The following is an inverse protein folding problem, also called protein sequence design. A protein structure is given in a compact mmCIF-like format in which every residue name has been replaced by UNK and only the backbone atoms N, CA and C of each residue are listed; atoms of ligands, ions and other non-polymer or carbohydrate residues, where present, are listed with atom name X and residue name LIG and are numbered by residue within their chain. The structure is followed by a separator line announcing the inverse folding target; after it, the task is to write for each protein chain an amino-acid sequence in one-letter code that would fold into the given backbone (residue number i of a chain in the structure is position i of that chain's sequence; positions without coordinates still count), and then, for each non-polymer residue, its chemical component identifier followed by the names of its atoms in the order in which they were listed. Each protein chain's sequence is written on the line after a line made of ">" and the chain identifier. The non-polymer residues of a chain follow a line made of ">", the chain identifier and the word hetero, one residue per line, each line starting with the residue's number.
data_IF_609819321484
#
_entry.id   IF_609819321484
#
_cell.length_a   1.000
_cell.length_b   1.000
_cell.length_c   1.000
_cell.angle_alpha   90.00
_cell.angle_beta   90.00
_cell.angle_gamma   90.00
#
_symmetry.space_group_name_H-M   'P 1'
#
loop_
_entity.id
_entity.type
_entity.pdbx_description
1 polymer ?
#
# COMPACT_ATOMS: atom_id res chain seq x y z
N UNK A 1 -8.96 -3.63 45.98
CA UNK A 1 -10.02 -3.94 44.56
C UNK A 1 -9.11 -2.75 43.39
N UNK A 2 -8.11 -2.04 44.16
CA UNK A 2 -7.61 -0.74 42.75
C UNK A 2 -6.66 -1.59 41.74
N UNK A 3 -6.13 -2.92 42.11
CA UNK A 3 -5.64 -3.26 40.99
C UNK A 3 -6.22 -4.13 40.42
N UNK A 4 -6.86 -4.77 40.27
CA UNK A 4 -8.23 -5.48 39.09
C UNK A 4 -8.40 -4.26 37.89
N UNK A 5 -8.64 -3.04 38.28
CA UNK A 5 -9.32 -1.67 37.58
C UNK A 5 -7.88 -1.33 36.94
N UNK A 6 -6.52 -1.68 37.10
CA UNK A 6 -5.53 -1.05 36.38
C UNK A 6 -5.40 -1.85 35.46
N UNK A 7 -5.95 -3.44 35.50
CA UNK A 7 -5.12 -4.54 34.26
C UNK A 7 -6.32 -4.18 33.39
N UNK A 8 -7.65 -4.19 33.57
CA UNK A 8 -8.80 -4.03 32.33
C UNK A 8 -8.80 -2.41 31.85
N UNK A 9 -8.14 -1.36 32.60
CA UNK A 9 -7.79 0.18 31.68
C UNK A 9 -6.39 -0.64 30.78
N UNK A 10 -5.72 -1.32 31.20
CA UNK A 10 -4.39 -1.30 30.35
C UNK A 10 -4.93 -1.97 28.58
N UNK A 11 -5.90 -3.03 29.00
CA UNK A 11 -6.38 -3.90 27.87
C UNK A 11 -7.17 -2.51 27.07
N UNK A 12 -7.96 -1.53 27.53
CA UNK A 12 -8.57 -1.02 26.39
C UNK A 12 -7.80 -0.11 25.77
N UNK A 13 -6.59 0.33 26.45
CA UNK A 13 -5.47 1.40 25.33
C UNK A 13 -4.73 0.31 24.69
N UNK A 14 -4.83 -0.47 24.37
CA UNK A 14 -3.66 -1.36 23.45
C UNK A 14 -4.75 -2.23 22.57
N UNK A 15 -6.02 -2.04 22.77
CA UNK A 15 -6.80 -2.74 21.46
C UNK A 15 -7.38 -1.29 20.38
N UNK A 16 -7.28 0.14 21.00
CA UNK A 16 -7.19 0.93 20.34
C UNK A 16 -5.72 1.00 19.01
N UNK A 17 -4.58 1.26 19.18
CA UNK A 17 -3.70 0.83 18.16
C UNK A 17 -3.75 0.05 17.07
N UNK A 18 -4.37 -1.48 17.93
CA UNK A 18 -4.95 -2.56 16.62
C UNK A 18 -5.61 -2.16 15.43
N UNK A 19 -6.47 -1.59 15.42
CA UNK A 19 -7.65 -1.06 14.06
C UNK A 19 -7.54 0.31 13.40
N UNK A 20 -6.16 1.14 13.55
CA UNK A 20 -5.52 1.67 12.44
C UNK A 20 -4.62 1.34 11.68
N UNK A 21 -3.97 0.19 12.01
CA UNK A 21 -2.77 -0.41 11.71
C UNK A 21 -3.55 -2.02 10.44
N UNK A 22 -4.72 -1.93 10.30
CA UNK A 22 -5.49 -3.13 9.88
C UNK A 22 -6.20 -2.53 8.63
N UNK A 23 -5.81 -1.84 7.36
CA UNK A 23 -6.48 -1.90 6.36
C UNK A 23 -5.56 -2.62 5.06
N UNK A 24 -5.82 -3.68 4.85
CA UNK A 24 -5.39 -4.30 4.07
C UNK A 24 -4.02 -5.29 4.06
N UNK A 25 -3.83 -6.35 2.96
CA UNK A 25 -4.19 -6.89 2.30
C UNK A 25 -5.55 -8.41 2.11
N UNK A 26 -6.82 -7.25 1.69
CA UNK A 26 -7.78 -8.64 1.58
C UNK A 26 -8.89 -8.56 0.10
N UNK A 27 -8.06 -8.24 -0.78
CA UNK A 27 -8.81 -8.51 -2.28
C UNK A 27 -8.10 -9.81 -2.64
N UNK A 28 -8.83 -10.70 -2.31
CA UNK A 28 -8.72 -12.52 -3.30
C UNK A 28 -8.83 -13.43 -2.89
N UNK A 29 -8.80 -13.44 -1.49
CA UNK A 29 -8.67 -14.80 -1.03
C UNK A 29 -8.91 -15.21 1.19
N UNK A 30 -9.57 -13.59 1.29
CA UNK A 30 -8.54 -13.22 2.34
C UNK A 30 -10.33 -13.17 3.82
N UNK A 31 -10.94 -13.85 4.05
CA UNK A 31 -11.55 -14.09 4.78
C UNK A 31 -10.89 -14.91 5.87
N UNK A 32 -10.07 -15.92 4.57
CA UNK A 32 -9.83 -17.40 5.86
C UNK A 32 -8.51 -17.56 6.09
N UNK A 33 -7.28 -16.53 5.24
CA UNK A 33 -5.82 -16.19 5.59
C UNK A 33 -4.96 -16.39 7.13
N UNK A 34 -6.21 -15.53 8.01
CA UNK A 34 -5.75 -15.39 9.17
C UNK A 34 -5.63 -16.86 9.65
N UNK A 35 -6.28 -17.97 9.38
CA UNK A 35 -6.88 -19.26 9.84
C UNK A 35 -5.83 -20.04 9.03
N UNK A 36 -5.05 -19.92 8.36
CA UNK A 36 -4.07 -20.52 7.88
C UNK A 36 -2.58 -20.10 7.05
N UNK A 37 -2.45 -19.25 7.91
CA UNK A 37 -1.20 -18.16 7.32
C UNK A 37 -0.05 -19.22 7.98
N UNK A 38 0.83 -19.64 7.80
CA UNK A 38 1.93 -20.07 9.37
C UNK A 38 3.29 -19.58 8.20
N UNK A 39 4.29 -20.09 9.43
CA UNK A 39 5.47 -19.29 9.15
C UNK A 39 5.76 -17.86 9.22
N UNK A 40 7.01 -17.28 8.62
CA UNK A 40 6.77 -15.90 8.83
C UNK A 40 5.90 -14.88 8.24
N UNK A 41 4.82 -15.52 7.51
CA UNK A 41 3.80 -14.98 7.16
C UNK A 41 2.33 -14.82 7.93
N UNK A 42 2.72 -15.88 8.93
CA UNK A 42 1.46 -15.46 10.77
C UNK A 42 1.89 -14.22 10.96
N UNK A 43 3.22 -13.77 10.94
CA UNK A 43 3.27 -12.65 12.24
C UNK A 43 2.28 -11.36 11.90
N UNK A 44 2.23 -10.93 10.56
CA UNK A 44 1.35 -10.10 9.96
C UNK A 44 -0.24 -10.44 9.88
N UNK A 45 -0.76 -11.90 9.52
CA UNK A 45 -1.99 -12.57 9.63
C UNK A 45 -2.38 -12.37 11.05
N UNK A 46 -2.10 -13.22 11.76
CA UNK A 46 -2.23 -14.01 12.66
C UNK A 46 -1.01 -14.54 13.84
N UNK A 47 -0.55 -14.05 14.58
CA UNK A 47 0.62 -14.33 15.00
C UNK A 47 0.16 -15.76 16.10
N UNK A 48 -0.57 -15.86 16.46
CA UNK A 48 -1.08 -17.40 17.47
C UNK A 48 -1.03 -18.45 16.47
N UNK A 49 -0.94 -18.34 14.89
CA UNK A 49 -0.69 -19.79 14.07
C UNK A 49 0.57 -20.21 14.59
N UNK A 50 1.48 -19.17 14.33
CA UNK A 50 2.98 -19.91 15.08
C UNK A 50 2.81 -20.94 16.28
N UNK A 51 1.55 -20.93 17.10
CA UNK A 51 1.90 -21.68 17.76
C UNK A 51 1.48 -23.29 17.57
N UNK A 52 0.61 -23.23 16.27
CA UNK A 52 0.29 -24.70 15.75
C UNK A 52 1.53 -25.26 15.12
N UNK A 53 1.53 -26.30 15.88
CA UNK A 53 2.83 -27.81 15.80
C UNK A 53 2.47 -28.13 14.25
N UNK A 54 3.13 -28.15 13.35
CA UNK A 54 2.79 -28.61 11.94
C UNK A 54 2.53 -29.98 11.70
N UNK A 55 0.89 -30.12 11.53
CA UNK A 55 0.61 -31.45 11.07
C UNK A 55 0.39 -31.92 9.53
N UNK A 56 0.80 -32.98 8.89
CA UNK A 56 0.02 -33.24 7.53
C UNK A 56 -1.42 -33.48 7.52
N UNK A 57 -1.86 -32.58 6.89
CA UNK A 57 -3.25 -32.20 6.41
C UNK A 57 -3.67 -33.07 5.46
N UNK A 58 -4.53 -34.05 5.45
CA UNK A 58 -4.80 -34.67 4.28
C UNK A 58 -5.95 -34.18 3.49
N UNK A 59 -6.23 -33.33 2.77
CA UNK A 59 -7.35 -32.80 1.82
C UNK A 59 -8.02 -34.25 1.35
N UNK A 60 -9.35 -35.10 1.64
CA UNK A 60 -9.76 -36.20 0.49
C UNK A 60 -10.92 -35.34 -0.05
N UNK A 61 -11.16 -35.36 -1.24
CA UNK A 61 -11.98 -34.37 -2.31
C UNK A 61 -13.11 -35.15 -2.52
N UNK A 62 -12.90 -35.91 -2.55
CA UNK A 62 -14.46 -37.14 -2.44
C UNK A 62 -14.11 -38.71 -1.63
N UNK A 63 -15.02 -39.38 -1.65
CA UNK A 63 -15.04 -41.07 -2.20
C UNK A 63 -15.59 -41.89 -3.27
N UNK A 64 -14.41 -42.62 -3.54
CA UNK A 64 -13.72 -43.46 -2.93
C UNK A 64 -12.29 -41.91 -3.28
N UNK A 65 -11.21 -41.98 -2.48
CA UNK A 65 -10.25 -41.10 -2.36
C UNK A 65 -9.08 -41.56 -3.98
N UNK A 66 -9.32 -40.85 -4.68
CA UNK A 66 -8.51 -41.00 -5.91
C UNK A 66 -6.90 -40.11 -5.64
N UNK A 67 -7.39 -39.44 -5.31
CA UNK A 67 -6.28 -38.18 -5.19
C UNK A 67 -6.11 -37.41 -3.58
N UNK A 68 -5.09 -37.30 -2.93
CA UNK A 68 -5.00 -36.35 -1.60
C UNK A 68 -3.69 -35.92 -1.89
N UNK A 69 -3.35 -34.16 -1.41
CA UNK A 69 -1.95 -33.62 -1.26
C UNK A 69 -1.38 -34.16 0.01
N UNK A 70 -0.33 -34.32 -0.61
CA UNK A 70 0.66 -34.20 1.77
C UNK A 70 1.08 -32.95 1.77
N UNK A 71 0.64 -32.09 2.57
CA UNK A 71 1.41 -30.95 3.18
C UNK A 71 2.27 -31.57 4.26
N UNK A 72 3.74 -31.65 3.49
CA UNK A 72 4.74 -31.65 4.64
C UNK A 72 5.47 -30.13 5.34
N UNK A 73 5.13 -30.48 6.96
CA UNK A 73 5.55 -29.27 7.61
C UNK A 73 7.02 -28.58 7.38
N UNK A 74 7.39 -27.69 6.56
CA UNK A 74 8.82 -27.02 6.01
C UNK A 74 8.84 -26.58 8.00
N UNK A 75 9.93 -27.19 8.45
CA UNK A 75 10.78 -26.67 9.63
C UNK A 75 11.15 -24.60 9.64
N UNK A 76 11.59 -24.57 8.27
CA UNK A 76 12.62 -23.71 8.23
C UNK A 76 11.28 -22.60 6.90
N UNK A 77 11.05 -21.58 7.11
CA UNK A 77 10.42 -20.88 6.06
C UNK A 77 11.34 -19.28 5.65
N UNK A 78 11.92 -19.05 4.53
CA UNK A 78 12.33 -17.38 4.72
C UNK A 78 11.99 -16.72 3.27
N UNK A 79 11.55 -15.80 3.17
CA UNK A 79 11.00 -14.79 2.36
C UNK A 79 12.07 -13.45 2.50
N UNK A 80 11.81 -13.21 1.08
CA UNK A 80 13.02 -11.60 1.29
C UNK A 80 12.45 -11.11 0.22
N UNK A 81 12.58 -9.70 0.03
CA UNK A 81 11.83 -9.18 -0.87
C UNK A 81 10.78 -8.94 -1.21
N UNK A 82 9.54 -9.86 -0.66
CA UNK A 82 8.22 -9.73 -0.71
C UNK A 82 7.28 -8.55 -0.90
N UNK A 83 6.68 -8.18 -1.89
CA UNK A 83 6.04 -6.79 -2.21
C UNK A 83 4.47 -7.29 -2.41
N UNK A 84 3.62 -6.06 -1.54
CA UNK A 84 2.53 -6.57 -2.10
C UNK A 84 1.52 -5.13 -2.13
N UNK A 85 0.89 -4.64 -2.67
CA UNK A 85 0.41 -3.18 -3.36
C UNK A 85 -1.14 -2.82 -3.45
N UNK A 86 -1.46 -1.76 -3.03
CA UNK A 86 -3.13 -1.49 -3.48
C UNK A 86 -3.10 -0.71 -4.21
N UNK A 87 -3.86 -0.01 -5.23
CA UNK A 87 -4.13 1.65 -5.72
C UNK A 87 -5.69 2.03 -5.55
N UNK A 88 -6.17 3.12 -4.91
CA UNK A 88 -7.29 3.30 -4.97
C UNK A 88 -7.71 4.69 -5.61
N UNK A 89 -8.53 4.73 -6.02
CA UNK A 89 -8.63 6.51 -6.60
C UNK A 89 -10.24 6.43 -7.27
N UNK A 90 -10.52 7.54 -6.60
CA UNK A 90 -11.80 8.40 -7.29
C UNK A 90 -11.97 9.20 -8.20
N UNK A 91 -10.71 9.02 -8.99
CA UNK A 91 -10.72 9.57 -10.16
C UNK A 91 -10.55 8.93 -11.07
N UNK A 92 -9.72 7.88 -11.67
CA UNK A 92 -9.82 7.03 -12.76
C UNK A 92 -9.04 5.72 -12.27
N UNK A 93 -9.84 5.11 -13.69
CA UNK A 93 -9.97 3.35 -13.29
C UNK A 93 -8.40 2.91 -13.46
N UNK A 94 -8.16 1.87 -12.62
CA UNK A 94 -6.65 1.66 -12.88
C UNK A 94 -5.96 1.14 -13.82
N UNK A 95 -6.32 1.15 -14.77
CA UNK A 95 -5.59 0.82 -15.80
C UNK A 95 -5.34 1.87 -16.60
N UNK A 96 -6.05 2.86 -16.10
CA UNK A 96 -5.75 4.46 -16.62
C UNK A 96 -5.14 4.88 -15.76
N UNK A 97 -5.19 5.14 -14.50
CA UNK A 97 -4.32 5.31 -13.79
C UNK A 97 -2.39 4.88 -13.96
N UNK A 98 -2.57 3.29 -14.30
CA UNK A 98 -1.24 2.61 -14.27
C UNK A 98 -0.41 2.72 -15.46
N UNK A 99 -1.56 3.56 -16.80
CA UNK A 99 -0.93 4.32 -18.16
C UNK A 99 -0.24 5.18 -17.56
N UNK A 100 -0.27 6.40 -17.08
CA UNK A 100 -0.17 7.55 -16.54
C UNK A 100 0.90 7.22 -15.85
N UNK A 101 0.98 6.73 -14.70
CA UNK A 101 1.95 6.81 -13.58
C UNK A 101 3.17 5.84 -14.13
N UNK A 102 3.17 4.78 -14.87
CA UNK A 102 4.20 3.85 -14.93
C UNK A 102 4.74 3.82 -16.84
N UNK A 103 4.20 5.21 -17.00
CA UNK A 103 4.23 5.55 -18.86
C UNK A 103 4.16 4.44 -19.65
N UNK A 104 3.45 3.57 -18.92
CA UNK A 104 3.34 2.04 -20.10
C UNK A 104 3.07 1.92 -21.49
N UNK A 105 2.74 3.14 -21.82
CA UNK A 105 2.39 3.75 -23.24
C UNK A 105 3.63 5.00 -23.60
N UNK A 106 4.76 4.59 -23.88
CA UNK A 106 5.24 6.06 -24.15
C UNK A 106 4.78 7.40 -24.85
N UNK A 107 3.42 6.80 -24.98
CA UNK A 107 2.82 8.50 -26.05
C UNK A 107 2.51 9.34 -24.99
N UNK A 108 3.28 10.55 -25.65
CA UNK A 108 2.88 12.17 -24.95
C UNK A 108 1.54 11.94 -25.19
N UNK A 109 1.02 12.07 -23.91
CA UNK A 109 -0.37 13.17 -23.65
C UNK A 109 -0.62 13.96 -24.99
N UNK A 110 -1.65 14.03 -25.87
CA UNK A 110 -2.07 15.10 -26.68
C UNK A 110 -2.59 16.60 -25.18
N UNK A 111 -2.34 17.64 -25.99
CA UNK A 111 -2.93 18.99 -25.10
C UNK A 111 -4.37 18.82 -24.56
N UNK A 112 -5.33 17.88 -25.08
CA UNK A 112 -6.56 17.55 -24.67
C UNK A 112 -6.94 16.83 -23.68
N UNK A 113 -5.53 15.91 -23.99
CA UNK A 113 -5.74 14.49 -22.85
C UNK A 113 -4.91 14.72 -21.57
N UNK A 114 -4.25 15.82 -21.30
CA UNK A 114 -3.92 16.62 -20.37
C UNK A 114 -5.01 17.70 -19.67
N UNK A 115 -5.72 18.25 -20.60
CA UNK A 115 -6.62 18.89 -20.31
C UNK A 115 -7.84 18.14 -19.65
N UNK A 116 -8.23 16.35 -20.16
CA UNK A 116 -8.85 15.81 -19.75
C UNK A 116 -8.37 15.54 -18.43
N UNK A 117 -7.23 14.71 -18.16
CA UNK A 117 -6.52 14.41 -16.85
C UNK A 117 -6.85 15.37 -15.98
N UNK A 118 -6.16 16.40 -16.28
CA UNK A 118 -6.31 17.78 -15.16
C UNK A 118 -7.66 17.57 -14.44
N UNK A 119 -8.85 18.01 -15.44
CA UNK A 119 -9.62 18.11 -15.02
C UNK A 119 -10.55 17.16 -14.03
N UNK A 120 -10.01 15.12 -15.08
CA UNK A 120 -10.13 14.01 -13.89
C UNK A 120 -9.57 14.16 -12.91
N UNK A 121 -8.61 14.67 -12.07
CA UNK A 121 -7.91 14.91 -11.12
C UNK A 121 -8.33 15.81 -10.14
N UNK A 122 -8.88 17.09 -10.33
CA UNK A 122 -9.12 18.12 -10.23
C UNK A 122 -10.04 17.87 -8.60
N UNK A 123 -9.96 18.11 -7.43
CA UNK A 123 -10.62 18.07 -5.99
C UNK A 123 -10.47 15.99 -6.09
N UNK A 124 -10.35 15.34 -6.51
CA UNK A 124 -10.37 13.99 -6.31
C UNK A 124 -8.78 13.36 -5.86
N UNK A 125 -9.32 12.25 -5.44
CA UNK A 125 -7.75 11.56 -4.47
C UNK A 125 -7.22 10.32 -5.19
N UNK A 126 -6.58 10.09 -5.15
CA UNK A 126 -5.49 8.57 -5.07
C UNK A 126 -4.83 8.31 -3.91
N UNK A 127 -5.24 6.95 -3.71
CA UNK A 127 -4.53 6.50 -2.55
C UNK A 127 -3.89 5.40 -2.82
N UNK A 128 -2.30 5.19 -2.08
CA UNK A 128 -1.19 4.00 -2.98
C UNK A 128 -0.92 3.50 -1.35
N UNK A 129 -0.80 2.40 -1.49
CA UNK A 129 -0.65 1.70 0.00
C UNK A 129 0.48 0.47 -0.88
N UNK A 130 1.47 0.43 -0.51
CA UNK A 130 3.13 -0.89 -0.48
C UNK A 130 2.82 -1.08 0.74
N UNK A 131 2.78 -2.81 0.82
CA UNK A 131 4.06 -3.46 1.74
C UNK A 131 4.89 -3.98 1.16
N UNK A 132 5.80 -4.26 1.66
CA UNK A 132 7.67 -4.80 1.26
C UNK A 132 8.18 -5.75 2.31
N UNK A 133 7.69 -6.81 2.31
CA UNK A 133 8.30 -7.96 3.23
C UNK A 133 10.16 -7.68 2.79
N UNK A 134 10.96 -7.44 3.72
CA UNK A 134 12.45 -7.06 3.20
C UNK A 134 13.16 -8.45 3.60
N UNK A 135 12.60 -8.93 4.58
CA UNK A 135 13.33 -10.45 5.49
C UNK A 135 11.79 -10.86 6.01
N UNK A 136 11.75 -11.99 5.82
CA UNK A 136 11.21 -13.04 7.27
C UNK A 136 11.61 -14.28 7.44
N UNK A 137 11.45 -14.59 8.61
CA UNK A 137 12.50 -15.77 8.94
C UNK A 137 11.46 -16.70 9.87
N UNK A 138 11.34 -17.71 9.38
CA UNK A 138 10.71 -18.76 10.62
C UNK A 138 11.38 -20.03 10.67
N UNK A 139 11.08 -20.52 12.36
CA UNK A 139 11.28 -21.78 12.63
C UNK A 139 10.22 -22.57 13.27
N UNK A 140 9.69 -23.64 13.20
CA UNK A 140 8.91 -24.49 13.68
C UNK A 140 9.47 -26.23 13.68
N UNK A 141 9.03 -25.84 14.94
CA UNK A 141 8.92 -27.21 16.13
C UNK A 141 8.60 -27.69 15.67
N UNK A 142 8.41 -29.56 16.14
CA UNK A 142 7.22 -30.40 16.54
C UNK A 142 6.49 -30.42 17.76
N UNK A 143 7.23 -29.51 18.31
CA UNK A 143 6.98 -29.60 20.37
C UNK A 143 6.30 -28.41 20.69
N UNK A 144 6.48 -27.30 20.23
CA UNK A 144 6.03 -26.06 21.00
C UNK A 144 5.81 -25.15 19.59
N UNK A 145 5.09 -25.32 18.58
CA UNK A 145 4.68 -24.23 17.46
C UNK A 145 6.17 -23.92 17.01
N UNK A 146 6.08 -22.53 16.70
CA UNK A 146 7.10 -22.08 15.93
C UNK A 146 7.66 -21.01 16.14
N UNK A 147 8.59 -20.14 15.97
CA UNK A 147 9.27 -18.87 16.37
C UNK A 147 9.12 -18.42 14.47
N UNK A 148 8.78 -17.17 14.50
CA UNK A 148 9.16 -16.00 13.29
C UNK A 148 9.66 -14.61 13.74
N UNK A 149 10.35 -14.30 12.74
CA UNK A 149 11.08 -12.69 13.14
C UNK A 149 11.16 -12.07 11.78
N UNK A 150 10.44 -10.94 11.51
CA UNK A 150 10.79 -9.86 10.08
C UNK A 150 10.68 -8.55 9.64
N UNK A 151 11.42 -7.85 9.08
CA UNK A 151 11.24 -6.73 8.93
C UNK A 151 10.17 -6.44 7.62
N UNK A 152 9.23 -5.89 7.52
CA UNK A 152 8.17 -4.94 6.83
C UNK A 152 8.23 -3.59 6.79
N UNK A 153 8.48 -2.78 5.44
CA UNK A 153 7.70 -1.51 5.27
C UNK A 153 6.70 -1.52 4.85
N UNK A 154 6.27 -0.56 5.00
CA UNK A 154 4.39 0.21 4.83
C UNK A 154 4.40 1.34 4.67
N UNK A 155 4.10 1.62 3.38
CA UNK A 155 4.42 2.98 2.78
C UNK A 155 2.70 3.32 2.42
N UNK A 156 2.19 3.85 2.99
CA UNK A 156 0.62 4.49 2.36
C UNK A 156 1.09 6.12 1.58
N UNK A 157 0.58 6.94 0.73
CA UNK A 157 0.80 8.03 0.15
C UNK A 157 -1.05 8.42 -0.68
N UNK A 158 -1.60 9.49 -0.20
CA UNK A 158 -2.55 10.20 -0.19
C UNK A 158 -2.31 11.42 -1.08
N UNK A 159 -3.13 11.62 -2.37
CA UNK A 159 -2.48 12.72 -3.18
C UNK A 159 -4.20 13.10 -3.52
N UNK A 160 -5.07 13.96 -3.27
CA UNK A 160 -6.19 14.99 -3.39
C UNK A 160 -5.45 16.44 -3.99
N UNK A 161 -5.40 16.52 -5.15
CA UNK A 161 -5.02 17.89 -5.66
C UNK A 161 -6.08 18.85 -6.31
N UNK A 162 -6.31 20.10 -5.92
CA UNK A 162 -6.71 21.13 -5.77
C UNK A 162 -6.60 21.26 -8.14
N UNK A 163 -7.72 21.57 -8.39
CA UNK A 163 -7.88 22.40 -9.52
C UNK A 163 -6.95 22.69 -9.83
N UNK A 164 -5.95 23.82 -9.13
CA UNK A 164 -5.19 24.89 -9.88
C UNK A 164 -3.83 23.64 -9.99
N UNK A 165 -3.51 22.79 -8.73
CA UNK A 165 -2.44 21.72 -9.28
C UNK A 165 -2.42 20.73 -9.73
N UNK A 166 -3.99 20.12 -10.47
CA UNK A 166 -3.83 19.24 -10.59
C UNK A 166 -3.51 19.62 -12.49
N UNK A 167 -4.05 20.99 -12.92
CA UNK A 167 -3.73 21.75 -14.10
C UNK A 167 -2.33 21.71 -14.30
N UNK A 168 -1.88 22.82 -13.48
CA UNK A 168 0.10 22.76 -13.37
C UNK A 168 0.75 21.09 -13.36
N UNK A 169 -0.03 20.16 -12.97
CA UNK A 169 1.17 18.92 -12.58
C UNK A 169 0.82 18.45 -14.33
N UNK A 170 -1.00 18.32 -14.82
CA UNK A 170 -0.45 17.87 -16.04
C UNK A 170 -0.25 18.29 -17.39
N UNK A 171 -0.81 19.91 -17.03
CA UNK A 171 -0.52 20.80 -18.30
C UNK A 171 0.82 21.79 -18.50
N UNK A 172 1.66 21.73 -17.42
CA UNK A 172 3.15 22.13 -17.13
C UNK A 172 2.63 23.59 -17.54
N UNK A 173 3.64 23.70 -18.18
CA UNK A 173 3.90 25.24 -19.15
C UNK A 173 2.77 25.85 -19.95
N UNK A 174 1.36 25.06 -20.24
CA UNK A 174 0.77 25.55 -21.05
C UNK A 174 -0.42 25.58 -20.12
N UNK A 175 -0.35 25.55 -18.34
CA UNK A 175 -1.85 26.08 -17.62
C UNK A 175 -1.56 27.95 -18.03
N UNK A 176 -2.51 28.22 -17.52
CA UNK A 176 -2.71 29.71 -17.46
C UNK A 176 -1.93 30.18 -16.37
N UNK A 177 -1.34 29.58 -15.35
CA UNK A 177 -0.60 30.02 -14.13
C UNK A 177 1.08 30.82 -14.64
N UNK A 178 1.40 29.93 -16.12
CA UNK A 178 2.79 30.50 -16.64
C UNK A 178 1.93 31.14 -17.58
N UNK A 179 2.28 32.37 -17.42
CA UNK A 179 2.43 33.24 -18.15
C UNK A 179 3.11 34.15 -18.78
N UNK A 180 4.23 33.50 -19.33
CA UNK A 180 5.38 33.91 -20.13
C UNK A 180 6.20 32.59 -20.52
N UNK A 181 6.91 32.55 -21.16
CA UNK A 181 7.80 31.84 -21.70
C UNK A 181 9.11 32.23 -21.75
N UNK A 182 10.34 31.57 -21.58
CA UNK A 182 11.81 31.87 -21.55
C UNK A 182 12.39 30.54 -22.48
N UNK A 183 13.84 30.81 -23.10
CA UNK A 183 14.72 29.71 -23.45
C UNK A 183 15.42 29.42 -22.30
N UNK A 184 15.63 28.16 -22.11
CA UNK A 184 16.62 27.71 -21.07
C UNK A 184 17.86 27.82 -21.54
N UNK A 185 19.10 27.71 -21.23
CA UNK A 185 20.61 27.29 -21.39
C UNK A 185 20.47 26.26 -22.84
N UNK A 186 20.06 25.15 -22.47
CA UNK A 186 19.68 23.67 -23.17
C UNK A 186 18.59 24.04 -24.73
N UNK A 187 18.39 25.52 -24.76
CA UNK A 187 17.29 25.73 -25.83
C UNK A 187 15.70 24.93 -25.63
N UNK A 188 15.56 24.73 -24.55
CA UNK A 188 14.01 24.49 -24.05
C UNK A 188 13.52 25.55 -23.77
N UNK A 189 12.45 25.16 -23.80
CA UNK A 189 10.58 26.55 -23.33
C UNK A 189 10.61 26.20 -22.48
N UNK A 190 10.65 27.36 -21.35
CA UNK A 190 9.86 26.95 -19.81
C UNK A 190 9.31 27.79 -19.54
N UNK A 191 8.37 27.67 -18.70
CA UNK A 191 7.18 28.27 -18.54
C UNK A 191 7.34 28.85 -17.23
N UNK A 192 7.32 30.57 -17.42
CA UNK A 192 7.35 31.10 -15.43
C UNK A 192 5.98 32.17 -15.43
N UNK A 193 5.74 32.51 -14.11
CA UNK A 193 4.76 33.29 -13.53
C UNK A 193 5.31 34.42 -13.36
N UNK A 194 4.88 35.34 -14.05
CA UNK A 194 5.22 36.94 -13.79
C UNK A 194 5.32 37.52 -11.63
N UNK A 195 3.64 37.61 -11.88
CA UNK A 195 3.19 37.15 -10.56
C UNK A 195 2.66 35.88 -9.84
N UNK A 196 3.68 35.54 -9.57
CA UNK A 196 3.82 34.25 -8.33
C UNK A 196 3.29 34.12 -7.12
N UNK A 197 2.07 33.10 -7.38
CA UNK A 197 1.87 32.93 -6.25
C UNK A 197 2.03 32.25 -5.20
N UNK A 198 1.95 32.63 -3.50
CA UNK A 198 2.94 32.01 -2.32
C UNK A 198 2.33 30.48 -2.80
N UNK A 199 3.19 29.91 -2.27
CA UNK A 199 2.71 28.52 -1.80
C UNK A 199 1.68 27.65 -1.46
N UNK A 200 1.14 28.31 0.27
CA UNK A 200 0.17 28.39 0.61
C UNK A 200 -1.40 28.75 -0.46
N UNK A 201 -1.13 29.26 -1.29
CA UNK A 201 -2.38 29.91 -2.31
C UNK A 201 -2.19 28.49 -3.43
N UNK A 202 -0.70 28.28 -3.91
CA UNK A 202 -0.85 26.97 -4.81
C UNK A 202 -1.44 25.78 -4.39
N UNK A 203 -1.47 25.26 -3.22
CA UNK A 203 -1.50 24.29 -2.32
C UNK A 203 -2.99 24.56 -1.60
N UNK A 204 -3.59 25.72 -1.86
CA UNK A 204 -4.81 25.47 -1.28
C UNK A 204 -5.81 24.73 -1.48
N UNK A 205 -6.57 24.29 -0.99
CA UNK A 205 -7.46 22.77 -0.44
C UNK A 205 -7.08 21.54 -1.33
N UNK A 206 -5.83 21.35 -1.31
CA UNK A 206 -4.86 20.54 -1.69
C UNK A 206 -4.03 19.19 -0.45
N UNK A 207 -4.47 18.07 -0.72
CA UNK A 207 -3.94 17.29 0.51
C UNK A 207 -2.91 16.48 0.54
N UNK A 208 -1.81 16.34 0.70
CA UNK A 208 -0.60 15.15 0.23
C UNK A 208 -0.09 14.58 1.50
N UNK A 209 -0.33 13.38 1.87
CA UNK A 209 0.18 12.76 3.15
C UNK A 209 0.66 11.93 2.30
N UNK A 210 2.48 11.40 3.18
CA UNK A 210 2.61 9.95 3.09
C UNK A 210 3.19 9.42 4.50
N UNK A 211 2.91 8.45 4.82
CA UNK A 211 3.13 7.65 5.59
C UNK A 211 4.12 6.15 5.50
N UNK A 212 5.37 6.46 6.02
CA UNK A 212 5.97 4.90 6.06
C UNK A 212 6.62 4.02 7.11
N UNK A 213 5.97 3.45 7.57
CA UNK A 213 6.54 2.80 8.85
C UNK A 213 7.74 1.82 8.60
N UNK A 214 8.44 1.19 9.28
CA UNK A 214 9.32 0.06 9.27
C UNK A 214 8.58 -0.94 10.55
N UNK A 215 8.14 -2.08 10.19
CA UNK A 215 7.41 -2.86 11.48
C UNK A 215 8.61 -3.88 11.61
N UNK A 216 8.78 -4.44 12.87
CA UNK A 216 9.82 -5.33 13.63
C UNK A 216 8.92 -6.54 13.96
N UNK A 217 9.29 -7.76 14.01
CA UNK A 217 7.97 -8.51 14.64
C UNK A 217 9.24 -9.63 14.30
#
# INVERSE_FOLDING_TARGET
>A
MVHRLALLLLVVTLGRAQVELSDSPRTGALVLAPNFASGYHALWANPANLGFVPTTITFALGTPMGYGEYHHARRWSIGIGEIGGSVASNALSFGQLAAIVFQLNQQRLSLADKQRAAENFSGRGIAFNLDALLIGISYQSSGWGGIAIGVRDRISAEFQLSSMLARIAFLGRYDAYFDSTALNWRGDTVGYARTPKRYSELFDSSRIGMSWLRDYA
#
